data_IF_331767882408
#
_entry.id   IF_331767882408
#
_cell.length_a   1.000
_cell.length_b   1.000
_cell.length_c   1.000
_cell.angle_alpha   90.00
_cell.angle_beta   90.00
_cell.angle_gamma   90.00
#
_symmetry.space_group_name_H-M   'P 1'
#
loop_
_entity.id
_entity.type
_entity.pdbx_description
1 polymer ?
#
# COMPACT_ATOMS: atom_id res chain seq x y z
N UNK A 1 -10.52 -16.07 7.38
CA UNK A 1 -9.13 -17.22 6.64
C UNK A 1 -9.30 -15.87 5.64
N UNK A 2 -7.97 -15.14 5.30
CA UNK A 2 -7.37 -14.69 4.51
C UNK A 2 -8.26 -14.74 3.21
N UNK A 3 -8.60 -13.73 2.19
CA UNK A 3 -9.01 -14.13 1.28
C UNK A 3 -7.51 -14.86 0.55
N UNK A 4 -8.37 -15.69 -0.59
CA UNK A 4 -7.20 -16.57 -1.65
C UNK A 4 -6.23 -16.09 -1.86
N UNK A 5 -6.79 -14.65 -2.94
CA UNK A 5 -5.88 -13.63 -3.36
C UNK A 5 -4.42 -13.46 -2.70
N UNK A 6 -4.87 -13.17 -1.03
CA UNK A 6 -4.12 -12.33 -0.37
C UNK A 6 -2.74 -13.96 -0.12
N UNK A 7 -3.45 -14.74 -0.08
CA UNK A 7 -2.86 -15.91 0.65
C UNK A 7 -1.93 -16.51 -0.86
N UNK A 8 -2.12 -16.45 -2.08
CA UNK A 8 -2.21 -16.62 -3.38
C UNK A 8 -0.31 -15.81 -3.38
N UNK A 9 -0.64 -14.08 -2.61
CA UNK A 9 0.12 -13.57 -3.07
C UNK A 9 1.56 -13.90 -2.06
N UNK A 10 1.10 -14.03 -1.03
CA UNK A 10 2.32 -14.05 0.11
C UNK A 10 2.69 -15.33 -0.26
N UNK A 11 1.99 -16.84 -0.70
CA UNK A 11 2.92 -17.73 -1.02
C UNK A 11 3.97 -17.72 -2.07
N UNK A 12 3.74 -16.93 -3.05
CA UNK A 12 4.63 -16.50 -4.20
C UNK A 12 5.96 -15.63 -3.87
N UNK A 13 5.43 -14.78 -3.00
CA UNK A 13 6.42 -13.77 -1.96
C UNK A 13 7.36 -15.41 -1.72
N UNK A 14 6.99 -15.79 -0.67
CA UNK A 14 7.46 -16.96 0.30
C UNK A 14 8.23 -17.81 -0.52
N UNK A 15 7.80 -18.14 -1.62
CA UNK A 15 8.58 -18.85 -2.31
C UNK A 15 10.05 -18.59 -3.72
N UNK A 16 9.77 -17.01 -3.68
CA UNK A 16 10.46 -16.35 -3.89
C UNK A 16 11.84 -15.74 -2.70
N UNK A 17 11.45 -16.08 -1.61
CA UNK A 17 12.59 -15.26 -0.36
C UNK A 17 12.39 -14.25 -0.04
N UNK A 18 10.81 -13.34 -0.45
CA UNK A 18 10.65 -12.24 -0.26
C UNK A 18 10.09 -11.36 0.93
N UNK A 19 10.13 -10.37 1.35
CA UNK A 19 9.46 -10.18 2.71
C UNK A 19 8.79 -8.50 2.14
N UNK A 20 8.06 -8.28 3.06
CA UNK A 20 6.87 -7.14 2.85
C UNK A 20 6.64 -5.91 4.21
N UNK A 21 6.58 -5.14 4.21
CA UNK A 21 6.16 -3.66 4.50
C UNK A 21 5.56 -3.00 4.20
N UNK A 22 4.55 -2.29 5.33
CA UNK A 22 3.48 -1.57 5.17
C UNK A 22 3.71 -0.48 5.62
N UNK A 23 2.93 1.31 4.57
CA UNK A 23 2.70 2.18 5.38
C UNK A 23 1.57 2.38 4.74
N UNK A 24 0.32 2.81 6.30
CA UNK A 24 -1.39 2.54 5.14
C UNK A 24 -2.01 3.58 6.15
N UNK A 25 -2.71 4.67 5.36
CA UNK A 25 -2.99 5.93 5.71
C UNK A 25 -4.54 5.16 5.62
N UNK A 26 -5.71 5.11 4.12
CA UNK A 26 -6.69 4.71 4.17
C UNK A 26 -7.02 3.40 4.25
N UNK A 27 -6.50 2.59 4.31
CA UNK A 27 -6.62 1.30 4.94
C UNK A 27 -6.57 0.84 6.33
N UNK A 28 -5.32 1.83 7.42
CA UNK A 28 -5.17 1.84 8.16
C UNK A 28 -4.48 0.31 9.22
N UNK A 29 -4.09 -0.27 8.40
CA UNK A 29 -3.05 -1.56 9.16
C UNK A 29 -4.25 -2.82 8.76
N UNK A 30 -5.29 -2.72 8.14
CA UNK A 30 -5.98 -3.76 7.29
C UNK A 30 -5.19 -4.45 6.00
N UNK A 31 -4.62 -3.73 5.44
CA UNK A 31 -3.29 -4.74 4.31
C UNK A 31 -2.82 -5.61 4.88
N UNK A 32 -2.11 -4.70 5.82
CA UNK A 32 -0.99 -5.94 7.09
C UNK A 32 -1.58 -6.73 7.77
N UNK A 33 -2.96 -6.57 8.27
CA UNK A 33 -3.65 -7.87 9.07
C UNK A 33 -4.10 -9.06 7.72
N UNK A 34 -4.65 -8.32 6.70
CA UNK A 34 -4.83 -9.89 5.92
C UNK A 34 -3.28 -10.53 5.58
N UNK A 35 -2.26 -9.67 5.51
CA UNK A 35 -1.07 -10.52 5.14
C UNK A 35 -0.53 -11.58 6.74
N UNK A 36 -0.89 -10.89 7.59
CA UNK A 36 -0.61 -11.49 8.74
C UNK A 36 -1.33 -12.78 9.03
N UNK A 37 -2.59 -13.14 8.52
CA UNK A 37 -3.58 -14.31 8.64
C UNK A 37 -3.59 -15.11 7.90
N UNK A 38 -2.31 -15.12 6.82
CA UNK A 38 -1.43 -16.12 5.81
C UNK A 38 -0.77 -17.08 6.13
N UNK A 39 -0.75 -18.12 6.10
CA UNK A 39 -0.09 -19.16 6.82
C UNK A 39 1.50 -18.72 6.07
N UNK A 40 1.89 -17.92 5.46
CA UNK A 40 3.02 -17.50 4.89
C UNK A 40 3.28 -16.47 5.74
N UNK A 41 2.67 -15.58 6.44
CA UNK A 41 2.79 -14.42 7.62
C UNK A 41 4.28 -14.57 7.91
N UNK A 42 4.89 -15.72 8.77
CA UNK A 42 6.08 -15.69 9.28
C UNK A 42 7.32 -15.98 8.23
N UNK A 43 6.78 -16.08 7.41
CA UNK A 43 8.05 -15.89 6.37
C UNK A 43 8.09 -14.88 5.00
N UNK A 44 7.22 -13.53 5.46
CA UNK A 44 7.01 -12.59 4.46
C UNK A 44 6.66 -11.53 4.83
N UNK A 45 6.06 -11.43 6.56
CA UNK A 45 5.23 -10.20 6.56
C UNK A 45 6.78 -9.39 7.70
N UNK A 46 7.03 -8.21 7.39
CA UNK A 46 8.14 -7.81 8.88
C UNK A 46 7.45 -6.89 9.52
N UNK A 47 6.44 -6.24 8.79
CA UNK A 47 5.48 -5.31 9.76
C UNK A 47 4.98 -4.21 8.71
N UNK A 48 4.30 -3.13 9.71
CA UNK A 48 3.66 -1.73 9.01
C UNK A 48 3.26 -0.62 10.00
N UNK A 49 3.24 0.30 9.31
CA UNK A 49 3.20 1.64 10.21
C UNK A 49 1.78 2.15 9.74
N UNK A 50 0.76 2.30 10.10
CA UNK A 50 -0.36 2.99 10.36
C UNK A 50 -0.15 4.55 10.39
N UNK A 51 -0.19 5.17 9.57
CA UNK A 51 0.34 6.52 9.47
C UNK A 51 -0.95 7.50 8.62
N UNK A 52 -2.21 7.58 9.09
CA UNK A 52 -3.61 7.81 9.00
C UNK A 52 -3.60 9.43 8.61
N UNK A 53 -3.14 10.25 9.54
CA UNK A 53 -3.26 11.62 9.60
C UNK A 53 -1.83 12.18 8.60
N UNK A 54 -2.20 13.14 8.06
CA UNK A 54 -0.88 14.20 7.60
C UNK A 54 0.28 13.91 8.08
N UNK A 55 0.41 14.63 9.29
CA UNK A 55 1.16 15.51 10.71
C UNK A 55 1.89 13.85 10.55
N UNK A 56 1.74 12.42 10.71
CA UNK A 56 2.51 11.50 10.89
C UNK A 56 3.09 11.14 9.31
N UNK A 57 2.74 11.49 8.50
CA UNK A 57 3.29 11.17 7.15
C UNK A 57 4.57 12.25 7.20
N UNK A 58 4.44 13.32 7.84
CA UNK A 58 5.72 14.43 8.06
C UNK A 58 6.34 14.00 9.04
N UNK A 59 5.76 13.49 10.52
CA UNK A 59 6.46 13.49 11.95
C UNK A 59 7.26 12.13 11.84
N UNK A 60 6.71 11.35 11.29
CA UNK A 60 7.43 9.75 11.33
C UNK A 60 8.14 9.02 10.02
N UNK A 61 7.29 9.33 8.95
CA UNK A 61 7.82 9.26 7.74
C UNK A 61 8.58 10.14 6.76
N UNK A 62 8.75 11.21 7.37
CA UNK A 62 9.94 12.42 6.47
C UNK A 62 8.96 12.65 5.29
N UNK A 63 7.87 12.13 5.07
CA UNK A 63 7.56 13.05 4.06
C UNK A 63 8.15 14.74 4.09
N UNK A 64 8.22 15.27 2.88
CA UNK A 64 8.04 16.34 2.74
C UNK A 64 7.24 17.54 2.58
N UNK A 65 7.23 18.35 3.79
CA UNK A 65 5.50 19.21 3.75
C UNK A 65 5.45 19.97 2.87
N UNK A 66 6.43 20.06 1.56
CA UNK A 66 6.26 20.63 0.36
C UNK A 66 5.41 19.61 -0.35
N UNK A 67 5.67 18.31 -0.37
CA UNK A 67 4.82 17.44 -1.40
C UNK A 67 3.01 17.18 -0.76
N UNK A 68 3.06 17.85 0.61
CA UNK A 68 1.46 17.48 0.92
C UNK A 68 1.11 18.83 0.34
N UNK A 69 1.24 20.01 0.49
CA UNK A 69 1.27 21.58 0.51
C UNK A 69 0.87 21.28 -1.48
N UNK A 70 1.74 20.79 -2.07
CA UNK A 70 1.65 20.85 -4.01
C UNK A 70 0.40 20.02 -4.47
N UNK A 71 0.53 18.42 -3.50
CA UNK A 71 -0.16 16.96 -3.89
C UNK A 71 -1.62 16.66 -3.16
N UNK A 72 -1.40 17.64 -2.04
CA UNK A 72 -2.40 17.39 -0.92
C UNK A 72 -2.11 15.58 -0.09
N UNK A 73 -1.96 14.63 0.90
CA UNK A 73 -1.84 13.61 1.39
C UNK A 73 -2.38 12.48 0.77
N UNK A 74 -3.67 12.97 0.16
CA UNK A 74 -4.03 11.78 -1.03
C UNK A 74 -3.67 12.08 -2.18
N UNK A 75 -2.33 11.34 -2.85
CA UNK A 75 -1.93 11.68 -4.20
C UNK A 75 -0.94 10.89 -4.61
N UNK A 76 -0.64 10.40 -5.56
CA UNK A 76 0.81 9.16 -6.00
C UNK A 76 1.73 9.94 -5.63
N UNK A 77 2.13 11.09 -5.65
CA UNK A 77 3.44 11.90 -5.33
C UNK A 77 3.85 11.31 -3.71
N UNK A 78 2.58 11.58 -2.54
CA UNK A 78 2.85 11.34 -1.33
C UNK A 78 2.72 10.02 -1.11
N UNK A 79 1.95 9.38 -1.38
CA UNK A 79 2.30 7.74 -1.80
C UNK A 79 3.66 7.00 -2.02
N UNK A 80 3.91 7.67 -3.32
CA UNK A 80 5.38 7.12 -3.81
C UNK A 80 7.00 7.69 -2.70
N UNK A 81 6.75 8.48 -1.96
CA UNK A 81 7.44 9.23 -1.42
C UNK A 81 7.45 8.43 -0.04
N UNK A 82 6.29 8.08 0.50
CA UNK A 82 5.55 7.32 1.60
C UNK A 82 6.71 6.17 1.61
N UNK A 83 6.98 5.25 0.53
CA UNK A 83 7.90 3.81 -0.10
C UNK A 83 9.07 4.01 0.11
N UNK A 84 9.45 5.33 -0.54
CA UNK A 84 10.99 5.35 -0.29
C UNK A 84 11.29 6.01 1.01
N UNK A 85 10.38 6.42 1.87
CA UNK A 85 10.79 6.58 3.12
C UNK A 85 10.67 5.24 4.03
N UNK A 86 9.36 4.33 4.22
CA UNK A 86 9.28 3.39 4.27
C UNK A 86 10.68 2.17 4.52
N UNK A 87 11.47 2.45 3.20
CA UNK A 87 12.49 1.49 3.49
C UNK A 87 13.69 2.07 4.22
N UNK A 88 13.70 3.45 4.31
CA UNK A 88 15.15 3.81 5.44
C UNK A 88 14.47 3.46 6.87
N UNK A 89 13.26 2.66 7.10
CA UNK A 89 12.87 2.57 8.33
C UNK A 89 12.63 0.90 9.11
N UNK A 90 12.10 0.14 7.75
CA UNK A 90 12.03 -0.86 7.84
C UNK A 90 12.79 -1.93 6.85
N UNK A 91 13.67 -2.97 6.95
CA UNK A 91 14.34 -3.43 6.30
C UNK A 91 13.57 -4.74 5.61
N UNK A 92 13.26 -4.50 4.36
CA UNK A 92 11.92 -5.35 3.57
C UNK A 92 12.58 -5.42 2.12
N UNK A 93 12.09 -6.34 1.30
CA UNK A 93 12.22 -6.21 -0.25
C UNK A 93 11.14 -5.62 -0.94
N UNK A 94 10.40 -6.17 -0.19
CA UNK A 94 8.93 -5.00 -0.82
C UNK A 94 8.32 -4.12 0.12
N UNK A 95 8.43 -2.65 -0.60
CA UNK A 95 7.71 -1.96 0.15
C UNK A 95 6.70 -0.89 -0.74
N UNK A 96 5.45 -1.59 0.14
CA UNK A 96 3.97 -0.87 0.08
C UNK A 96 3.30 -0.17 0.78
N UNK A 97 2.46 0.98 0.31
CA UNK A 97 2.26 2.50 0.50
C UNK A 97 0.85 2.26 -0.39
N UNK A 98 0.09 2.95 0.67
CA UNK A 98 -1.59 3.01 0.45
C UNK A 98 -2.11 4.39 0.75
N UNK A 99 -2.75 5.23 0.20
CA UNK A 99 -3.22 6.44 0.78
C UNK A 99 -4.41 6.76 -0.08
N UNK A 100 -5.43 7.33 -0.23
CA UNK A 100 -7.04 7.54 -0.60
C UNK A 100 -8.12 8.24 0.23
N UNK A 101 -9.00 8.34 -0.46
CA UNK A 101 -10.50 8.97 -0.12
C UNK A 101 -11.47 7.74 0.21
N UNK A 102 -12.01 7.26 1.21
CA UNK A 102 -12.70 5.97 1.52
C UNK A 102 -13.76 6.36 2.45
N UNK A 103 -13.97 8.02 2.78
CA UNK A 103 -14.98 8.91 3.20
C UNK A 103 -15.27 10.68 2.44
N UNK A 104 -16.12 11.03 2.76
CA UNK A 104 -16.49 12.48 1.93
C UNK A 104 -15.38 13.49 3.13
N UNK A 105 -14.65 14.57 2.59
CA UNK A 105 -13.69 15.21 2.80
C UNK A 105 -12.59 14.97 2.79
N UNK A 106 -11.71 15.20 3.13
CA UNK A 106 -10.16 15.19 3.03
C UNK A 106 -9.84 16.68 2.58
N UNK A 107 -8.97 16.18 1.36
CA UNK A 107 -8.34 16.45 -0.26
C UNK A 107 -8.96 16.30 -1.81
N UNK A 108 -10.65 15.66 -1.13
CA UNK A 108 -11.55 15.41 -2.06
C UNK A 108 -12.12 16.28 -2.97
N UNK A 109 -12.24 16.15 -4.29
CA UNK A 109 -12.14 17.40 -5.52
C UNK A 109 -13.15 16.45 -6.43
N UNK A 110 -13.93 17.25 -7.72
CA UNK A 110 -14.58 16.53 -8.75
C UNK A 110 -13.60 15.49 -9.44
N UNK A 111 -12.64 15.64 -9.41
CA UNK A 111 -11.65 14.74 -10.46
C UNK A 111 -10.53 13.70 -9.41
N UNK A 112 -11.12 14.12 -7.86
CA UNK A 112 -10.39 13.14 -6.90
C UNK A 112 -11.57 12.48 -6.22
N UNK A 113 -12.45 12.70 -6.07
CA UNK A 113 -13.86 11.82 -5.63
C UNK A 113 -13.91 10.77 -4.39
N UNK A 114 -14.62 10.65 -3.31
CA UNK A 114 -14.65 9.57 -2.80
C UNK A 114 -14.73 7.85 -3.30
N UNK A 115 -13.78 6.72 -2.75
CA UNK A 115 -13.18 5.95 -3.47
C UNK A 115 -12.10 6.27 -4.37
N UNK A 116 -11.56 7.31 -4.74
CA UNK A 116 -10.29 7.39 -5.31
C UNK A 116 -8.89 6.55 -4.29
N UNK A 117 -8.06 5.73 -4.47
CA UNK A 117 -6.95 5.15 -3.68
C UNK A 117 -5.92 5.32 -4.47
N UNK A 118 -4.32 5.45 -3.82
CA UNK A 118 -3.44 5.35 -4.57
C UNK A 118 -2.75 4.02 -3.82
N UNK A 119 -2.06 3.49 -4.67
CA UNK A 119 -1.05 2.60 -4.00
C UNK A 119 0.22 2.46 -4.81
N UNK A 120 1.25 2.76 -4.24
CA UNK A 120 2.64 2.05 -4.33
C UNK A 120 3.09 1.24 -3.98
N UNK A 121 3.92 0.08 -4.86
CA UNK A 121 4.78 -0.61 -3.95
C UNK A 121 6.45 -0.39 -4.88
N UNK A 122 7.49 -0.58 -4.01
CA UNK A 122 8.70 -0.86 -4.31
C UNK A 122 9.33 -2.18 -4.22
N UNK A 123 9.55 -2.60 -5.51
CA UNK A 123 10.04 -4.00 -5.38
C UNK A 123 11.39 -4.58 -6.01
N UNK A 124 11.98 -4.17 -4.60
CA UNK A 124 13.65 -4.50 -5.32
C UNK A 124 14.01 -2.83 -6.16
N UNK A 125 14.05 -2.41 -5.81
CA UNK A 125 14.16 -0.59 -6.20
C UNK A 125 13.04 -0.80 -7.71
N UNK A 126 12.35 -1.34 -8.17
CA UNK A 126 11.42 -1.22 -9.43
C UNK A 126 10.07 -0.86 -8.46
N UNK A 127 9.75 0.12 -9.55
CA UNK A 127 8.28 1.33 -8.99
C UNK A 127 7.14 -0.39 -9.69
N UNK A 128 6.10 -0.18 -8.93
CA UNK A 128 4.52 -0.15 -8.93
C UNK A 128 3.86 0.22 -8.97
N UNK A 129 2.46 0.89 -9.28
CA UNK A 129 1.40 1.60 -8.82
C UNK A 129 0.22 1.26 -9.48
N UNK A 130 -0.74 2.00 -8.57
CA UNK A 130 -2.26 2.53 -9.84
C UNK A 130 -3.22 3.33 -8.73
N UNK A 131 -3.83 4.01 -9.53
CA UNK A 131 -4.50 4.57 -9.14
C UNK A 131 -6.04 4.66 -9.69
N UNK A 132 -6.66 4.24 -8.61
CA UNK A 132 -8.52 3.49 -8.58
C UNK A 132 -8.82 4.54 -8.37
N UNK A 133 -10.49 4.43 -8.53
CA UNK A 133 -11.85 4.94 -8.31
C UNK A 133 -12.81 3.51 -7.34
N UNK A 134 -12.82 3.70 -6.41
CA UNK A 134 -13.32 2.20 -6.33
C UNK A 134 -15.49 2.86 -5.90
N UNK A 135 -16.02 2.01 -6.07
CA UNK A 135 -17.49 2.56 -5.47
C UNK A 135 -18.22 1.33 -4.00
N UNK A 136 -18.86 1.78 -3.67
CA UNK A 136 -19.25 0.83 -2.06
C UNK A 136 -18.99 1.70 -0.89
N UNK A 137 -19.09 0.70 0.13
CA UNK A 137 -19.03 1.07 1.34
C UNK A 137 -17.53 1.67 1.39
N UNK A 138 -17.44 2.23 2.37
CA UNK A 138 -15.78 2.55 3.10
C UNK A 138 -14.92 1.26 3.45
N UNK A 139 -15.69 0.44 3.79
CA UNK A 139 -14.96 -0.90 3.87
C UNK A 139 -15.27 -1.46 2.47
N UNK A 140 -16.29 -1.73 1.67
CA UNK A 140 -15.56 -2.15 0.52
C UNK A 140 -14.61 -1.52 -0.57
N UNK A 141 -14.38 -0.03 -0.21
CA UNK A 141 -13.19 0.36 -1.01
C UNK A 141 -12.10 -0.30 -0.45
N UNK A 142 -12.24 -0.23 1.20
CA UNK A 142 -10.73 -0.48 1.26
C UNK A 142 -10.41 -1.97 0.89
N UNK A 143 -11.53 -2.95 0.88
CA UNK A 143 -11.55 -4.37 0.88
C UNK A 143 -11.16 -4.89 -0.56
N UNK A 144 -11.59 -3.78 -1.75
CA UNK A 144 -11.17 -3.82 -3.30
C UNK A 144 -9.65 -3.21 -3.18
N UNK A 145 -9.72 -2.54 -2.45
CA UNK A 145 -8.19 -1.79 -2.36
C UNK A 145 -6.76 -2.57 -2.23
N UNK A 146 -7.25 -3.62 -1.16
CA UNK A 146 -5.95 -4.59 -0.85
C UNK A 146 -6.05 -5.71 -2.00
N UNK A 147 -7.27 -6.49 -2.02
CA UNK A 147 -7.59 -7.06 -3.53
C UNK A 147 -6.28 -7.18 -4.49
N UNK A 148 -6.95 -5.45 -4.95
CA UNK A 148 -6.27 -4.90 -5.99
C UNK A 148 -4.97 -4.68 -5.75
N UNK A 149 -3.79 -4.43 -4.71
CA UNK A 149 -2.56 -4.48 -4.40
C UNK A 149 -2.31 -5.95 -4.58
N UNK A 150 -2.95 -7.15 -3.68
CA UNK A 150 -2.50 -8.42 -4.21
C UNK A 150 -2.44 -8.71 -5.26
N UNK A 151 -3.22 -8.74 -6.49
CA UNK A 151 -3.39 -8.69 -7.80
C UNK A 151 -2.08 -7.76 -8.64
N UNK A 152 -1.55 -6.46 -8.08
CA UNK A 152 -0.47 -6.08 -8.88
C UNK A 152 0.58 -6.64 -8.37
N UNK A 153 0.89 -7.28 -7.04
CA UNK A 153 2.01 -7.91 -6.40
C UNK A 153 2.26 -9.47 -7.05
N UNK A 154 1.27 -9.38 -7.62
CA UNK A 154 1.25 -10.92 -8.34
C UNK A 154 1.85 -10.81 -9.44
N UNK A 155 1.16 -9.82 -10.28
CA UNK A 155 1.68 -9.75 -11.85
C UNK A 155 2.91 -9.53 -11.90
N UNK A 156 3.45 -8.39 -11.08
CA UNK A 156 4.87 -8.05 -11.26
C UNK A 156 6.21 -9.45 -10.63
N UNK A 157 5.66 -9.72 -9.69
CA UNK A 157 6.24 -10.79 -9.34
C UNK A 157 6.41 -12.31 -10.11
N UNK A 158 4.91 -12.24 -10.92
CA UNK A 158 5.20 -13.22 -12.26
C UNK A 158 5.78 -12.71 -13.23
N UNK A 159 6.19 -12.04 -13.41
CA UNK A 159 6.99 -11.01 -14.84
C UNK A 159 7.96 -11.40 -14.94
N UNK A 160 8.71 -10.90 -13.49
CA UNK A 160 10.00 -11.10 -13.00
C UNK A 160 10.97 -12.56 -13.04
N UNK A 161 10.01 -13.84 -14.17
CA UNK A 161 10.80 -15.06 -14.41
C UNK A 161 11.63 -15.62 -15.77
N UNK A 162 11.82 -13.85 -16.28
CA UNK A 162 12.88 -13.70 -17.36
C UNK A 162 14.51 -14.37 -16.92
N UNK A 163 14.70 -15.05 -17.40
CA UNK A 163 16.09 -15.55 -17.07
C UNK A 163 17.58 -14.05 -17.24
#
# INVERSE_FOLDING_TARGET
MADSRIDECAELMANKGLTIAFAESATAGWLCSEFALTPYSGKVLIGGIACYDASLKVSLLKVPQSLIDDFTPESMEVTSEMAHRLSELINADIYVTVTGLTTPGGSETEEKPVGTMFVFALINDKPASFRKVFEGSCEDIIRKTIHATADMLISELSDDSAP
#
